data_IF_070366649212
#
_entry.id   IF_070366649212
#
_cell.length_a   1.000
_cell.length_b   1.000
_cell.length_c   1.000
_cell.angle_alpha   90.00
_cell.angle_beta   90.00
_cell.angle_gamma   90.00
#
_symmetry.space_group_name_H-M   'P 1'
#
loop_
_entity.id
_entity.type
_entity.pdbx_description
1 polymer ?
#
# COMPACT_ATOMS: atom_id res chain seq x y z
N UNK A 1 -10.56 -7.55 28.41
CA UNK A 1 -12.08 -6.71 27.66
C UNK A 1 -10.98 -6.35 26.32
N UNK A 2 -11.66 -7.03 25.39
CA UNK A 2 -11.33 -6.61 23.73
C UNK A 2 -11.41 -5.61 23.49
N UNK A 3 -11.02 -5.35 23.09
CA UNK A 3 -11.51 -3.83 22.12
C UNK A 3 -12.03 -4.23 20.79
N UNK A 4 -13.61 -4.28 20.40
CA UNK A 4 -13.88 -4.10 19.29
C UNK A 4 -13.79 -2.80 18.67
N UNK A 5 -12.62 -3.09 16.94
CA UNK A 5 -12.52 -2.66 15.88
C UNK A 5 -13.27 -2.00 15.41
N UNK A 6 -13.51 -0.59 15.70
CA UNK A 6 -14.42 0.86 15.58
C UNK A 6 -14.65 0.49 13.78
N UNK A 7 -15.66 -0.01 13.04
CA UNK A 7 -15.91 -0.06 11.70
C UNK A 7 -15.43 1.65 11.11
N UNK A 8 -13.95 1.53 10.89
CA UNK A 8 -13.91 3.22 10.36
C UNK A 8 -14.47 3.43 9.27
N UNK A 9 -15.69 3.97 9.14
CA UNK A 9 -16.46 5.30 8.18
C UNK A 9 -15.79 5.38 7.18
N UNK A 10 -14.13 5.85 7.25
CA UNK A 10 -13.80 6.22 6.36
C UNK A 10 -13.05 5.26 4.78
N UNK A 11 -12.89 5.69 4.03
CA UNK A 11 -12.59 5.00 2.43
C UNK A 11 -11.14 4.38 2.86
N UNK A 12 -10.73 3.54 2.49
CA UNK A 12 -9.40 3.16 2.86
C UNK A 12 -8.56 3.45 1.37
N UNK A 13 -7.20 3.70 1.64
CA UNK A 13 -6.24 4.48 0.90
C UNK A 13 -4.70 3.21 0.83
N UNK A 14 -4.57 3.02 -0.29
CA UNK A 14 -3.23 2.22 -0.39
C UNK A 14 -2.61 2.32 -1.40
N UNK A 15 -1.64 3.23 -1.40
CA UNK A 15 -0.54 3.72 -2.57
C UNK A 15 0.37 2.45 -2.95
N UNK A 16 0.58 2.60 -3.88
CA UNK A 16 1.23 1.56 -5.02
C UNK A 16 2.32 2.20 -5.67
N UNK A 17 3.30 1.30 -5.24
CA UNK A 17 4.63 1.39 -6.68
C UNK A 17 4.53 0.99 -7.73
N UNK A 18 5.47 1.64 -8.86
CA UNK A 18 5.47 1.22 -10.25
C UNK A 18 4.05 0.89 -11.37
N UNK A 19 2.94 0.62 -10.47
CA UNK A 19 1.63 0.38 -10.81
C UNK A 19 1.26 2.29 -12.02
N UNK A 20 1.53 2.19 -13.08
CA UNK A 20 1.19 3.66 -13.71
C UNK A 20 -0.26 3.55 -14.51
N UNK A 21 -0.96 3.93 -14.25
CA UNK A 21 -2.66 3.93 -15.37
C UNK A 21 -1.93 4.21 -16.83
N UNK A 22 -2.89 3.94 -17.70
CA UNK A 22 -2.09 4.51 -19.00
C UNK A 22 -2.39 5.98 -18.85
N UNK A 23 -1.87 7.17 -19.58
CA UNK A 23 -1.76 8.17 -19.76
C UNK A 23 -3.18 9.08 -19.67
N UNK A 24 -3.91 8.18 -20.70
CA UNK A 24 -5.35 8.60 -21.10
C UNK A 24 -6.65 8.16 -19.89
N UNK A 25 -5.94 7.78 -18.61
CA UNK A 25 -7.12 7.03 -17.68
C UNK A 25 -6.18 7.32 -16.34
N UNK A 26 -7.01 8.71 -15.74
CA UNK A 26 -7.12 8.94 -14.58
C UNK A 26 -7.52 7.77 -13.64
N UNK A 27 -8.79 6.93 -13.77
CA UNK A 27 -8.80 5.74 -12.91
C UNK A 27 -9.55 4.63 -13.46
N UNK A 28 -9.26 3.77 -12.87
CA UNK A 28 -9.85 2.78 -13.17
C UNK A 28 -10.46 1.48 -12.45
N UNK A 29 -11.63 1.13 -12.63
CA UNK A 29 -12.62 0.09 -11.85
C UNK A 29 -12.57 -0.77 -12.02
N UNK A 30 -11.79 -1.74 -10.61
CA UNK A 30 -12.07 -3.10 -10.00
C UNK A 30 -13.13 -3.91 -9.78
N UNK A 31 -14.11 -2.93 -9.90
CA UNK A 31 -15.87 -3.34 -9.17
C UNK A 31 -15.66 -3.25 -7.55
N UNK A 32 -17.04 -3.55 -7.42
CA UNK A 32 -17.17 -3.36 -5.98
C UNK A 32 -17.18 -2.86 -5.34
N UNK A 33 -16.96 -1.50 -5.95
CA UNK A 33 -16.71 -0.03 -4.96
C UNK A 33 -15.02 0.19 -5.19
N UNK A 34 -14.36 -0.50 -5.38
CA UNK A 34 -12.84 -0.55 -5.31
C UNK A 34 -12.30 -0.01 -6.85
N UNK A 35 -11.08 1.41 -6.81
CA UNK A 35 -11.26 1.67 -8.14
C UNK A 35 -9.34 2.22 -7.77
N UNK A 36 -9.02 1.82 -8.54
CA UNK A 36 -7.21 2.60 -9.19
C UNK A 36 -7.44 3.71 -9.69
N UNK A 37 -6.50 5.12 -8.90
CA UNK A 37 -6.45 6.04 -9.32
C UNK A 37 -5.13 6.57 -9.66
N UNK A 38 -4.99 7.62 -10.27
CA UNK A 38 -3.87 8.14 -10.67
C UNK A 38 -3.17 9.21 -9.38
N UNK A 39 -2.29 8.66 -8.98
CA UNK A 39 -2.00 10.08 -7.73
C UNK A 39 -0.50 10.33 -8.46
N UNK A 40 0.32 10.93 -7.30
CA UNK A 40 1.61 10.95 -6.87
C UNK A 40 2.06 11.26 -5.64
N UNK A 41 2.85 10.69 -5.36
CA UNK A 41 3.52 10.83 -3.38
C UNK A 41 5.37 10.30 -3.62
N UNK A 42 5.82 11.30 -3.10
CA UNK A 42 7.63 10.30 -3.08
C UNK A 42 7.41 10.31 -1.76
N UNK A 43 7.34 8.82 -1.21
CA UNK A 43 7.66 8.49 0.23
C UNK A 43 9.26 8.49 0.54
N UNK A 44 9.81 9.23 1.51
CA UNK A 44 11.09 9.16 2.02
C UNK A 44 11.35 8.71 3.56
N UNK A 45 11.85 7.85 3.61
CA UNK A 45 12.37 7.52 4.94
C UNK A 45 13.17 8.10 5.19
N UNK A 46 13.60 9.02 6.59
CA UNK A 46 15.07 10.06 6.77
C UNK A 46 15.00 9.38 8.33
N UNK A 47 16.09 9.16 9.00
CA UNK A 47 16.38 9.60 9.92
C UNK A 47 16.67 11.44 10.46
N UNK A 48 16.06 11.83 10.83
CA UNK A 48 15.56 12.85 11.35
C UNK A 48 16.18 13.15 12.75
N UNK A 49 17.30 13.31 13.23
CA UNK A 49 18.08 13.73 14.80
C UNK A 49 18.07 15.07 14.67
N UNK A 50 17.37 15.12 16.11
CA UNK A 50 17.37 16.15 16.84
C UNK A 50 18.80 16.38 17.65
N UNK A 51 19.13 17.41 18.09
CA UNK A 51 20.76 17.35 18.67
C UNK A 51 20.35 18.78 20.09
N UNK A 52 18.55 18.83 20.53
CA UNK A 52 18.39 19.43 22.25
C UNK A 52 17.50 18.53 22.40
N UNK A 53 16.92 18.30 23.61
CA UNK A 53 15.55 17.76 24.29
C UNK A 53 14.38 18.91 24.22
N UNK A 54 13.66 18.37 24.44
CA UNK A 54 12.05 19.25 24.15
C UNK A 54 12.38 19.54 25.74
N UNK A 55 11.50 20.94 25.21
CA UNK A 55 11.68 21.98 26.62
C UNK A 55 10.54 20.96 27.71
N UNK A 56 9.61 20.89 27.37
CA UNK A 56 8.34 20.01 28.00
C UNK A 56 8.00 18.51 27.37
N UNK A 57 7.41 17.55 28.00
CA UNK A 57 6.81 16.46 27.95
C UNK A 57 5.63 16.39 27.13
N UNK A 58 6.02 16.18 25.02
CA UNK A 58 4.90 16.07 24.42
C UNK A 58 5.34 17.26 23.76
N UNK A 59 6.47 18.10 23.82
CA UNK A 59 6.48 19.37 22.77
C UNK A 59 7.58 18.77 21.96
N UNK A 60 7.78 19.66 20.64
CA UNK A 60 8.68 19.42 19.87
C UNK A 60 10.49 19.40 20.35
N UNK A 61 11.26 18.94 19.53
CA UNK A 61 12.69 19.15 19.60
C UNK A 61 12.75 19.96 19.06
N UNK A 62 13.65 21.41 19.60
CA UNK A 62 14.16 22.65 19.14
C UNK A 62 14.83 22.09 18.17
N UNK A 63 15.43 23.05 17.19
CA UNK A 63 17.10 22.97 16.24
C UNK A 63 18.18 23.25 16.92
N UNK A 64 19.07 23.02 16.35
CA UNK A 64 18.83 22.53 14.38
C UNK A 64 18.67 20.55 14.71
N UNK A 65 17.72 20.83 13.23
CA UNK A 65 18.18 19.25 13.09
C UNK A 65 18.40 18.92 11.96
N UNK A 66 18.59 17.90 12.02
CA UNK A 66 19.62 17.05 10.65
C UNK A 66 18.92 15.81 9.99
N UNK A 67 18.26 15.45 8.58
CA UNK A 67 18.16 14.19 8.03
C UNK A 67 19.14 13.71 7.73
N UNK A 68 19.75 12.64 8.31
CA UNK A 68 20.74 12.13 7.75
C UNK A 68 20.47 10.82 6.16
N UNK A 69 21.01 10.79 5.31
CA UNK A 69 21.22 10.71 4.17
C UNK A 69 21.00 9.38 3.44
N UNK A 70 21.06 8.51 4.67
CA UNK A 70 21.25 7.07 4.29
C UNK A 70 19.50 5.89 4.18
N UNK A 71 19.03 6.60 3.43
CA UNK A 71 17.44 5.39 3.28
C UNK A 71 16.91 5.72 1.70
N UNK A 72 16.11 4.46 1.85
CA UNK A 72 15.37 4.20 1.14
C UNK A 72 14.41 5.21 0.78
N UNK A 73 13.95 5.48 -0.91
CA UNK A 73 12.78 6.38 -1.14
C UNK A 73 11.96 5.58 -2.11
N UNK A 74 10.50 6.10 -2.01
CA UNK A 74 9.58 5.43 -3.31
C UNK A 74 8.64 6.09 -3.63
N UNK A 75 8.33 5.87 -5.00
CA UNK A 75 7.18 6.49 -5.48
C UNK A 75 5.94 6.31 -5.11
N UNK A 76 4.85 6.87 -5.01
CA UNK A 76 3.40 6.12 -5.22
C UNK A 76 2.93 6.88 -6.62
N UNK A 77 2.37 5.94 -7.72
CA UNK A 77 1.75 6.42 -8.52
C UNK A 77 0.30 6.10 -9.18
N UNK A 78 0.24 5.51 -8.33
CA UNK A 78 -1.21 5.05 -8.25
C UNK A 78 -1.82 4.88 -6.39
N UNK A 79 -3.12 4.94 -6.76
CA UNK A 79 -3.67 4.37 -5.36
C UNK A 79 -4.46 3.46 -5.57
N UNK A 80 -4.86 2.22 -4.43
CA UNK A 80 -5.92 1.70 -4.50
C UNK A 80 -6.87 2.63 -3.46
N UNK A 81 -8.49 2.83 -4.08
CA UNK A 81 -9.23 3.22 -3.04
C UNK A 81 -10.26 2.07 -2.35
N UNK A 82 -10.27 1.60 -1.81
CA UNK A 82 -11.62 0.86 -1.35
C UNK A 82 -12.70 1.46 -0.50
N UNK A 83 -13.53 1.93 -1.45
CA UNK A 83 -14.52 2.37 0.00
C UNK A 83 -15.00 2.32 0.98
N UNK A 84 -15.49 2.93 1.92
CA UNK A 84 -16.59 2.17 3.37
C UNK A 84 -17.67 1.72 2.97
N UNK A 85 -18.10 1.60 2.26
CA UNK A 85 -19.07 1.36 1.99
C UNK A 85 -19.01 -0.15 0.90
N UNK A 86 -17.94 -0.77 1.12
CA UNK A 86 -17.31 -2.15 0.47
C UNK A 86 -17.23 -3.08 1.75
N UNK A 87 -17.75 -4.46 1.88
CA UNK A 87 -17.52 -5.10 3.10
C UNK A 87 -16.97 -6.37 2.79
N UNK A 88 -15.58 -6.42 3.21
CA UNK A 88 -14.72 -7.47 2.76
C UNK A 88 -15.68 -9.21 3.63
N UNK A 89 -15.25 -10.44 3.01
CA UNK A 89 -15.67 -11.18 3.37
C UNK A 89 -15.45 -11.70 4.66
N UNK A 90 -16.00 -12.73 5.44
CA UNK A 90 -15.57 -13.04 6.61
C UNK A 90 -14.69 -12.18 7.65
N UNK A 91 -13.59 -12.45 8.41
CA UNK A 91 -13.18 -11.40 9.66
C UNK A 91 -12.18 -10.79 8.70
N UNK A 92 -11.89 -10.40 6.96
CA UNK A 92 -11.00 -9.71 6.50
C UNK A 92 -11.33 -8.24 6.99
N UNK A 93 -10.18 -7.70 6.96
CA UNK A 93 -10.38 -6.15 7.11
C UNK A 93 -9.80 -5.56 5.04
N UNK A 94 -10.17 -4.29 5.44
CA UNK A 94 -9.84 -3.58 3.93
C UNK A 94 -8.22 -3.57 3.75
N UNK A 95 -7.70 -3.57 4.74
CA UNK A 95 -6.14 -3.42 4.59
C UNK A 95 -5.48 -5.07 4.42
N UNK A 96 -6.52 -6.23 4.24
CA UNK A 96 -6.36 -7.25 3.90
C UNK A 96 -6.46 -7.78 2.15
N UNK A 97 -7.77 -6.65 2.54
CA UNK A 97 -8.23 -6.87 0.94
C UNK A 97 -7.19 -6.03 0.08
N UNK A 98 -6.73 -5.40 0.38
CA UNK A 98 -5.73 -4.51 0.11
C UNK A 98 -4.20 -5.28 -0.42
N UNK A 99 -3.47 -5.56 0.35
CA UNK A 99 -2.51 -6.82 0.30
C UNK A 99 -2.88 -8.36 -0.43
N UNK A 100 -4.38 -8.21 -0.65
CA UNK A 100 -4.51 -9.87 -1.49
C UNK A 100 -4.57 -9.02 -2.86
N UNK A 101 -5.35 -7.99 -3.20
CA UNK A 101 -4.98 -7.08 -4.73
C UNK A 101 -3.89 -7.08 -5.05
N UNK A 102 -3.22 -6.16 -4.03
CA UNK A 102 -1.80 -5.84 -4.46
C UNK A 102 -0.89 -7.49 -4.69
N UNK A 103 -1.15 -8.52 -4.32
CA UNK A 103 -0.47 -9.31 -4.39
C UNK A 103 -0.87 -10.28 -5.69
N UNK A 104 -2.22 -10.15 -6.40
CA UNK A 104 -2.52 -10.76 -7.76
C UNK A 104 -2.14 -9.27 -8.30
N UNK A 105 -1.86 -8.29 -8.41
CA UNK A 105 -1.46 -7.40 -9.11
C UNK A 105 0.58 -7.94 -9.47
N UNK A 106 0.83 -8.50 -8.15
CA UNK A 106 2.39 -8.76 -8.42
C UNK A 106 2.43 -9.76 -9.26
N UNK A 107 1.76 -10.46 -9.02
CA UNK A 107 1.62 -11.63 -9.58
C UNK A 107 0.93 -11.73 -11.59
N UNK A 108 0.11 -11.03 -11.61
CA UNK A 108 0.12 -10.86 -12.87
C UNK A 108 0.13 -9.35 -13.79
N UNK A 109 0.30 -8.05 -13.14
CA UNK A 109 0.90 -7.50 -13.68
C UNK A 109 2.47 -6.96 -13.52
N UNK A 110 3.32 -6.80 -12.69
CA UNK A 110 4.35 -6.55 -12.33
C UNK A 110 4.55 -7.16 -10.99
N UNK A 111 6.25 -7.76 -10.70
CA UNK A 111 6.17 -7.96 -9.69
C UNK A 111 7.03 -7.26 -8.59
N UNK A 112 7.22 -5.95 -9.32
CA UNK A 112 8.08 -4.85 -8.71
C UNK A 112 6.61 -4.09 -7.74
N UNK A 113 5.49 -4.11 -8.63
CA UNK A 113 4.64 -3.82 -7.33
C UNK A 113 4.32 -3.73 -6.25
N UNK A 114 4.47 -2.62 -4.94
CA UNK A 114 4.26 -2.78 -3.90
C UNK A 114 3.23 -2.12 -3.19
N UNK A 115 2.41 -2.54 -2.13
CA UNK A 115 1.80 -2.04 -1.11
C UNK A 115 2.60 -1.07 -0.29
N UNK A 116 2.77 0.21 -0.91
CA UNK A 116 3.75 0.86 -0.08
C UNK A 116 3.71 1.26 1.46
N UNK A 117 2.27 1.89 1.06
CA UNK A 117 1.74 2.78 2.43
C UNK A 117 0.40 3.34 2.66
N UNK A 118 0.00 2.72 3.59
CA UNK A 118 -1.56 2.88 3.99
C UNK A 118 -1.55 4.69 4.50
N UNK A 119 -2.89 5.41 3.50
CA UNK A 119 -3.00 6.68 4.33
C UNK A 119 -4.53 6.99 4.62
N UNK A 120 -4.84 7.63 5.43
CA UNK A 120 -5.89 8.34 6.32
C UNK A 120 -7.02 9.01 5.17
N UNK A 121 -6.45 9.32 4.34
CA UNK A 121 -6.76 10.32 2.98
C UNK A 121 -5.91 9.83 1.95
N UNK A 122 -7.07 10.32 0.53
CA UNK A 122 -6.45 10.29 -0.86
C UNK A 122 -5.39 11.02 -0.89
N UNK A 123 -3.48 10.45 -1.58
CA UNK A 123 -2.70 10.22 -1.58
C UNK A 123 -2.58 12.57 -2.64
N UNK A 124 -3.95 12.53 -3.39
CA UNK A 124 -3.60 13.65 -3.89
C UNK A 124 -4.76 15.01 -3.25
N UNK A 125 -4.99 14.86 -1.98
CA UNK A 125 -5.94 15.51 -1.42
C UNK A 125 -5.00 15.65 0.12
N UNK A 126 -4.29 14.60 0.71
CA UNK A 126 -3.68 14.51 1.89
C UNK A 126 -2.73 15.88 2.06
N UNK A 127 -2.64 16.70 1.31
CA UNK A 127 -1.49 17.42 0.66
C UNK A 127 -1.92 18.57 1.81
N UNK A 128 -3.17 18.82 1.83
CA UNK A 128 -4.08 19.95 2.00
C UNK A 128 -4.75 19.93 3.22
N UNK A 129 -4.64 18.83 3.79
CA UNK A 129 -4.92 18.23 5.28
C UNK A 129 -4.20 18.61 6.03
N UNK A 130 -4.44 18.89 7.69
CA UNK A 130 -3.79 19.48 8.37
C UNK A 130 -2.92 17.83 9.07
N UNK A 131 -1.65 18.30 9.38
CA UNK A 131 -1.18 17.22 10.24
C UNK A 131 -1.40 16.06 10.65
N UNK A 132 -2.17 17.10 11.69
CA UNK A 132 -2.64 16.20 12.71
C UNK A 132 -3.71 15.30 12.72
N UNK A 133 -4.78 15.21 11.25
CA UNK A 133 -5.47 14.60 11.13
C UNK A 133 -4.96 13.76 9.97
N UNK A 134 -3.87 13.66 9.64
CA UNK A 134 -3.41 12.78 8.81
C UNK A 134 -2.38 11.95 9.37
N UNK A 135 -2.89 10.00 8.60
CA UNK A 135 -2.20 9.67 9.14
C UNK A 135 -1.06 8.63 7.79
N UNK A 136 -0.52 8.15 7.84
CA UNK A 136 0.45 7.28 6.62
C UNK A 136 1.45 6.06 7.70
N UNK A 137 1.31 5.38 7.09
CA UNK A 137 1.62 3.82 7.91
C UNK A 137 2.53 3.35 6.55
N UNK A 138 3.43 3.45 6.86
CA UNK A 138 4.17 2.29 6.14
C UNK A 138 4.40 0.86 5.74
N UNK A 139 3.96 0.15 4.57
CA UNK A 139 3.79 -1.00 4.58
C UNK A 139 5.07 -1.96 4.11
N UNK A 140 5.16 -1.71 2.90
CA UNK A 140 6.26 -2.82 2.42
C UNK A 140 7.46 -1.66 2.08
N UNK A 141 8.04 -0.83 2.90
CA UNK A 141 9.06 0.34 3.02
C UNK A 141 10.22 -0.15 2.82
N UNK A 142 10.38 -2.13 2.84
CA UNK A 142 12.04 -1.75 2.70
C UNK A 142 12.29 -2.38 1.09
N UNK A 143 13.37 -2.60 0.96
CA UNK A 143 13.74 -3.07 0.18
C UNK A 143 13.44 -4.57 -0.52
N UNK A 144 13.26 -4.80 -1.58
CA UNK A 144 13.08 -5.78 -1.75
C UNK A 144 14.34 -6.88 -2.30
N UNK A 145 14.73 -7.79 -1.81
CA UNK A 145 16.49 -8.59 -2.12
C UNK A 145 16.03 -9.40 -3.09
N UNK A 146 14.79 -10.08 -3.45
CA UNK A 146 14.85 -10.78 -4.80
C UNK A 146 14.28 -9.83 -5.47
N UNK A 147 14.93 -9.48 -6.27
CA UNK A 147 14.44 -8.48 -7.76
C UNK A 147 13.82 -9.46 -9.04
N UNK A 148 12.41 -9.38 -9.06
CA UNK A 148 11.65 -10.13 -10.10
C UNK A 148 11.79 -8.90 -11.00
N UNK A 149 11.43 -9.52 -12.50
CA UNK A 149 11.35 -8.47 -13.17
C UNK A 149 10.22 -9.14 -14.38
N UNK A 150 9.46 -8.29 -14.98
CA UNK A 150 8.80 -8.86 -16.32
C UNK A 150 9.31 -9.63 -17.16
N UNK A 151 9.99 -10.68 -17.78
CA UNK A 151 10.78 -11.28 -18.95
C UNK A 151 9.56 -11.17 -20.04
N UNK A 152 8.27 -10.73 -20.47
CA UNK A 152 7.75 -9.97 -21.11
C UNK A 152 6.66 -8.82 -20.85
N UNK A 153 6.91 -7.51 -21.13
CA UNK A 153 5.73 -6.58 -20.67
C UNK A 153 5.08 -7.23 -21.53
N UNK A 154 3.19 -6.89 -20.74
CA UNK A 154 2.19 -7.03 -21.24
C UNK A 154 1.05 -5.95 -21.22
N UNK A 155 0.23 -5.82 -22.31
CA UNK A 155 -0.57 -4.36 -22.00
C UNK A 155 -1.49 -4.60 -20.61
N UNK A 156 -0.79 -3.66 -20.46
CA UNK A 156 -1.54 -3.28 -18.38
C UNK A 156 -3.29 -3.49 -18.39
N UNK A 157 -3.76 -2.39 -19.25
CA UNK A 157 -4.94 -2.66 -19.27
C UNK A 157 -5.69 -4.02 -19.61
N UNK A 158 -5.27 -5.09 -20.36
CA UNK A 158 -5.91 -6.72 -20.41
C UNK A 158 -5.63 -7.16 -19.34
N UNK A 159 -4.39 -7.15 -18.33
CA UNK A 159 -3.87 -7.44 -17.19
C UNK A 159 -4.78 -7.18 -16.36
N UNK A 160 -5.32 -5.75 -16.01
CA UNK A 160 -6.33 -4.88 -15.32
C UNK A 160 -7.90 -5.63 -15.49
N UNK A 161 -8.08 -5.64 -16.61
CA UNK A 161 -9.09 -6.64 -16.77
C UNK A 161 -9.26 -8.20 -15.87
N UNK A 162 -8.00 -8.65 -16.44
CA UNK A 162 -7.95 -9.89 -15.66
C UNK A 162 -8.29 -9.83 -14.11
N UNK A 163 -7.42 -8.82 -13.73
CA UNK A 163 -7.47 -8.19 -12.31
C UNK A 163 -8.82 -8.05 -11.50
N UNK A 164 -9.44 -7.10 -12.38
CA UNK A 164 -10.87 -6.97 -12.18
C UNK A 164 -11.78 -8.34 -11.88
N UNK A 165 -11.45 -9.15 -13.05
CA UNK A 165 -12.51 -10.12 -12.93
C UNK A 165 -12.17 -10.84 -11.72
N UNK A 166 -10.79 -11.19 -11.06
CA UNK A 166 -10.35 -13.00 -10.34
C UNK A 166 -9.98 -12.32 -9.04
N UNK A 167 -9.86 -10.90 -8.98
CA UNK A 167 -9.36 -10.65 -7.21
C UNK A 167 -10.88 -11.11 -6.54
N UNK A 168 -11.66 -10.69 -6.85
CA UNK A 168 -13.24 -10.96 -5.64
C UNK A 168 -12.97 -12.38 -5.33
N UNK A 169 -12.50 -13.19 -6.10
CA UNK A 169 -12.30 -14.58 -5.90
C UNK A 169 -11.34 -14.96 -4.95
N UNK A 170 -9.95 -14.35 -5.20
CA UNK A 170 -8.62 -14.59 -4.20
C UNK A 170 -9.26 -13.66 -2.92
N UNK A 171 -9.50 -12.58 -2.89
CA UNK A 171 -10.47 -12.79 -1.73
C UNK A 171 -11.10 -13.43 -0.75
N UNK A 172 -12.03 -13.91 -1.21
CA UNK A 172 -13.03 -14.79 -1.32
C UNK A 172 -12.00 -16.15 -0.34
N UNK A 173 -11.11 -16.32 -1.40
CA UNK A 173 -10.32 -17.92 -1.16
C UNK A 173 -9.19 -17.67 0.38
N UNK A 174 -9.06 -16.36 0.56
CA UNK A 174 -8.32 -15.48 1.45
C UNK A 174 -8.94 -15.87 2.90
N UNK A 175 -10.52 -15.45 2.77
CA UNK A 175 -11.64 -15.53 3.93
C UNK A 175 -11.46 -17.00 4.67
N UNK A 176 -11.65 -17.93 2.90
CA UNK A 176 -12.20 -19.34 3.80
C UNK A 176 -11.42 -20.48 3.50
N UNK A 177 -10.38 -20.00 2.89
CA UNK A 177 -8.83 -21.64 2.11
C UNK A 177 -7.65 -21.05 3.53
N UNK A 178 -7.37 -22.03 4.80
CA UNK A 178 -6.37 -21.63 4.89
C UNK A 178 -5.02 -22.12 4.04
N UNK A 179 -4.75 -22.93 3.55
CA UNK A 179 -4.03 -22.99 2.76
C UNK A 179 -3.59 -22.26 1.47
N UNK A 180 -4.69 -21.48 0.97
CA UNK A 180 -4.26 -20.16 0.01
C UNK A 180 -3.91 -18.95 0.64
N UNK A 181 -4.13 -18.60 1.92
CA UNK A 181 -3.99 -17.23 2.73
C UNK A 181 -2.51 -18.26 3.21
N UNK A 182 -1.90 -19.20 3.23
CA UNK A 182 -0.68 -19.88 3.42
C UNK A 182 0.43 -19.53 2.12
N UNK A 183 -0.23 -19.96 1.25
CA UNK A 183 0.56 -19.82 0.13
C UNK A 183 0.96 -18.26 0.01
N UNK A 184 -0.41 -17.15 -0.49
CA UNK A 184 -0.14 -16.10 -0.46
C UNK A 184 0.58 -15.58 0.57
N UNK A 185 0.51 -15.31 1.65
CA UNK A 185 1.61 -15.24 2.44
C UNK A 185 3.16 -15.43 2.45
N UNK A 186 3.68 -16.32 2.62
CA UNK A 186 4.49 -17.30 1.49
C UNK A 186 5.41 -16.80 0.51
N UNK A 187 4.35 -15.94 -0.54
CA UNK A 187 4.74 -15.87 -1.84
C UNK A 187 5.37 -13.86 -1.26
N UNK A 188 4.51 -13.53 -0.75
CA UNK A 188 4.46 -11.82 -0.27
C UNK A 188 6.03 -11.61 0.83
N UNK A 189 6.21 -12.45 1.36
CA UNK A 189 7.07 -12.74 2.03
C UNK A 189 8.58 -13.03 1.60
N UNK A 190 8.48 -14.27 0.33
CA UNK A 190 9.76 -14.71 -0.31
C UNK A 190 10.54 -13.72 -0.82
N UNK A 191 9.92 -12.53 -0.98
CA UNK A 191 11.14 -11.13 -1.61
C UNK A 191 11.35 -9.96 -0.77
N UNK A 192 11.34 -10.06 0.64
CA UNK A 192 11.95 -9.15 1.84
C UNK A 192 12.75 -9.77 2.55
N UNK A 193 12.85 -10.98 2.29
CA UNK A 193 14.08 -11.80 3.33
C UNK A 193 15.20 -11.42 3.00
N UNK A 194 16.06 -10.48 3.91
CA UNK A 194 17.78 -10.25 3.30
C UNK A 194 18.74 -11.49 3.10
N UNK A 195 19.35 -11.43 2.43
CA UNK A 195 20.41 -12.36 1.69
C UNK A 195 21.59 -11.98 3.13
N UNK A 196 21.70 -12.14 4.04
CA UNK A 196 22.89 -12.48 4.79
C UNK A 196 24.16 -13.36 4.30
N UNK A 197 24.56 -12.98 3.26
CA UNK A 197 25.32 -13.64 2.67
C UNK A 197 26.66 -13.17 3.04
#
# INVERSE_FOLDING_TARGET
MLERASMSTSDFYAGLTTLQLPPDRDEYDLGHGLTLRRTYAHLMSSYTMAFNPPEAPGKHHPAPWKATTRHDAFDVYTELVIHSSYKPPGDLARYDVARTITSVLRLCCDPTIRFLVQSSHSFSEIAAIPDRETRLTPIESTPQYIQLALAQPKPLIGLLGWVREYWPNAVSLMASHADFRLAMEAFELSTFVPHHA
#
